data_IF_564796032811
#
_entry.id   IF_564796032811
#
_cell.length_a   1.000
_cell.length_b   1.000
_cell.length_c   1.000
_cell.angle_alpha   90.00
_cell.angle_beta   90.00
_cell.angle_gamma   90.00
#
_symmetry.space_group_name_H-M   'P 1'
#
loop_
_entity.id
_entity.type
_entity.pdbx_description
1 polymer ?
#
# COMPACT_ATOMS: atom_id res chain seq x y z
N UNK A 1 39.06 23.40 3.77
CA UNK A 1 38.98 22.94 5.13
C UNK A 1 37.72 22.82 5.86
N UNK A 2 36.89 24.11 6.39
CA UNK A 2 35.52 23.80 6.97
C UNK A 2 34.01 23.42 6.24
N UNK A 3 34.32 23.46 4.82
CA UNK A 3 33.73 22.59 4.12
C UNK A 3 33.46 21.37 3.56
N UNK A 4 34.84 21.10 3.83
CA UNK A 4 35.41 19.63 3.69
C UNK A 4 35.09 18.79 4.97
N UNK A 5 35.26 19.45 6.23
CA UNK A 5 34.77 19.04 7.23
C UNK A 5 33.79 18.53 7.42
N UNK A 6 32.63 19.43 6.86
CA UNK A 6 31.30 19.30 6.74
C UNK A 6 30.49 18.25 5.67
N UNK A 7 31.78 18.38 4.42
CA UNK A 7 31.42 17.40 3.59
C UNK A 7 31.29 15.86 4.34
N UNK A 8 32.34 15.54 4.52
CA UNK A 8 32.68 14.43 5.41
C UNK A 8 31.35 13.88 6.68
N UNK A 9 31.04 14.54 6.96
CA UNK A 9 30.42 14.06 8.08
C UNK A 9 28.82 14.02 7.58
N UNK A 10 28.48 15.02 6.47
CA UNK A 10 27.52 15.37 6.12
C UNK A 10 27.06 14.02 4.83
N UNK A 11 28.09 13.53 3.94
CA UNK A 11 27.87 12.69 3.06
C UNK A 11 26.96 11.45 3.11
N UNK A 12 27.74 10.86 4.20
CA UNK A 12 27.20 9.34 4.83
C UNK A 12 25.54 9.28 4.96
N UNK A 13 24.99 10.44 5.05
CA UNK A 13 23.57 10.59 5.49
C UNK A 13 22.89 10.52 4.23
N UNK A 14 23.33 11.12 3.45
CA UNK A 14 22.84 11.62 2.06
C UNK A 14 22.98 10.68 1.40
N UNK A 15 24.15 9.63 0.78
CA UNK A 15 23.96 8.47 0.54
C UNK A 15 22.90 7.63 1.00
N UNK A 16 23.14 7.42 2.19
CA UNK A 16 21.95 6.68 2.64
C UNK A 16 20.87 6.44 2.52
N UNK A 17 20.36 8.02 2.28
CA UNK A 17 18.85 7.87 1.50
C UNK A 17 18.75 7.87 0.44
N UNK A 18 19.60 8.21 -0.78
CA UNK A 18 19.73 7.87 -1.94
C UNK A 18 19.87 5.93 -2.34
N UNK A 19 20.62 5.80 -1.35
CA UNK A 19 20.51 4.02 -1.37
C UNK A 19 19.03 3.77 -1.28
N UNK A 20 18.71 4.14 -0.35
CA UNK A 20 16.75 3.35 0.11
C UNK A 20 15.93 3.90 -0.94
N UNK A 21 16.15 5.39 -1.53
CA UNK A 21 15.31 5.57 -3.04
C UNK A 21 15.90 4.63 -3.59
N UNK A 22 17.07 4.28 -3.81
CA UNK A 22 17.50 3.22 -5.29
C UNK A 22 16.53 1.41 -5.25
N UNK A 23 16.75 1.25 -3.76
CA UNK A 23 15.67 0.09 -3.80
C UNK A 23 14.40 0.45 -3.58
N UNK A 24 13.87 1.20 -3.83
CA UNK A 24 12.28 1.99 -4.50
C UNK A 24 11.53 1.93 -3.02
N UNK A 25 12.15 1.90 -1.89
CA UNK A 25 11.68 2.22 -0.88
C UNK A 25 10.44 3.31 -0.49
N UNK A 26 10.91 4.59 -1.28
CA UNK A 26 9.67 6.01 -1.06
C UNK A 26 8.58 5.44 -1.94
N UNK A 27 8.58 4.20 -2.44
CA UNK A 27 6.54 3.64 -2.88
C UNK A 27 5.89 2.96 -0.88
N UNK A 28 7.10 2.65 -0.45
CA UNK A 28 6.40 2.43 0.64
C UNK A 28 6.63 3.25 2.24
N UNK A 29 7.74 4.19 2.13
CA UNK A 29 8.29 5.20 3.45
C UNK A 29 8.40 6.35 2.31
N UNK A 30 7.82 7.14 3.82
CA UNK A 30 8.15 8.58 3.17
C UNK A 30 10.01 9.16 3.81
N UNK A 31 10.84 9.50 2.70
CA UNK A 31 12.42 9.46 2.69
C UNK A 31 12.54 11.57 2.60
N UNK A 32 13.31 11.42 3.88
CA UNK A 32 13.46 12.63 3.49
C UNK A 32 14.09 13.74 1.98
N UNK A 33 13.37 14.92 2.13
CA UNK A 33 13.30 15.42 0.56
C UNK A 33 13.49 17.03 1.00
N UNK A 34 13.86 17.73 -0.01
CA UNK A 34 13.67 19.32 -0.15
C UNK A 34 12.78 19.19 -1.06
N UNK A 35 11.51 20.01 -1.52
CA UNK A 35 10.45 19.83 -2.33
C UNK A 35 10.75 22.00 -2.60
N UNK A 36 11.07 22.30 -3.86
CA UNK A 36 10.87 22.99 -4.27
C UNK A 36 9.71 23.74 -4.85
N UNK A 37 8.59 24.65 -4.48
CA UNK A 37 7.31 25.64 -4.36
C UNK A 37 7.28 26.57 -4.74
N UNK A 38 7.08 27.52 -5.77
CA UNK A 38 6.49 28.60 -6.20
C UNK A 38 5.88 29.11 -7.19
N UNK A 39 5.28 30.21 -7.24
CA UNK A 39 4.38 30.81 -8.50
C UNK A 39 5.03 30.68 -9.47
N UNK A 40 4.53 30.61 -10.68
CA UNK A 40 4.95 30.38 -11.91
C UNK A 40 5.55 31.63 -12.15
N UNK A 41 6.89 31.42 -12.97
CA UNK A 41 7.81 32.89 -12.99
C UNK A 41 8.42 33.48 -11.86
N UNK A 42 8.56 32.71 -10.64
CA UNK A 42 8.85 32.74 -9.00
C UNK A 42 10.33 33.19 -9.45
N UNK A 43 11.24 32.55 -10.20
CA UNK A 43 13.18 31.99 -10.15
C UNK A 43 13.36 30.63 -10.17
N UNK A 44 12.16 29.55 -9.67
CA UNK A 44 12.88 28.78 -9.20
C UNK A 44 13.25 27.64 -9.59
N UNK A 45 13.21 27.86 -11.24
CA UNK A 45 14.80 26.97 -12.36
C UNK A 45 15.99 27.95 -12.03
N UNK A 46 15.70 28.72 -11.96
CA UNK A 46 16.63 30.05 -11.54
C UNK A 46 17.16 29.32 -10.49
N UNK A 47 17.04 29.53 -9.06
CA UNK A 47 18.09 28.68 -7.78
C UNK A 47 18.11 27.61 -8.49
N UNK A 48 17.24 26.24 -8.88
CA UNK A 48 18.21 25.34 -9.12
C UNK A 48 19.19 25.35 -10.31
N UNK A 49 18.94 26.17 -11.31
CA UNK A 49 20.42 26.18 -11.98
C UNK A 49 21.23 26.69 -10.94
N UNK A 50 21.43 27.61 -10.44
CA UNK A 50 23.07 28.23 -9.72
C UNK A 50 23.29 27.37 -8.41
N UNK A 51 22.18 26.60 -8.06
CA UNK A 51 22.54 25.24 -7.19
C UNK A 51 23.45 24.24 -7.59
N UNK A 52 22.78 23.85 -9.26
CA UNK A 52 23.45 22.45 -9.82
C UNK A 52 24.25 22.69 -10.67
N UNK A 53 24.74 23.94 -10.85
CA UNK A 53 25.43 23.89 -12.22
C UNK A 53 25.42 24.20 -13.75
N UNK A 54 24.25 23.83 -13.33
CA UNK A 54 23.48 23.64 -15.02
C UNK A 54 22.78 24.07 -15.20
N UNK A 55 21.87 24.23 -16.76
CA UNK A 55 21.04 25.10 -17.24
C UNK A 55 19.48 24.25 -17.24
N UNK A 56 18.99 24.56 -17.31
CA UNK A 56 17.29 23.93 -16.64
C UNK A 56 16.42 24.19 -18.13
N UNK A 57 15.22 23.54 -18.29
CA UNK A 57 14.24 24.63 -19.32
C UNK A 57 14.11 25.71 -19.27
N UNK A 58 13.40 26.36 -19.58
CA UNK A 58 12.79 28.03 -19.46
C UNK A 58 12.22 28.40 -20.52
N UNK A 59 10.99 29.12 -20.49
CA UNK A 59 9.91 29.65 -21.43
C UNK A 59 9.15 29.88 -20.82
N UNK A 60 8.26 30.60 -21.93
CA UNK A 60 6.97 31.09 -21.72
C UNK A 60 6.18 30.19 -21.63
N UNK A 61 4.75 30.07 -19.91
CA UNK A 61 4.15 28.72 -19.91
C UNK A 61 4.79 27.92 -18.93
N UNK A 62 3.79 26.78 -18.52
CA UNK A 62 4.28 25.66 -17.74
C UNK A 62 5.91 25.10 -18.12
N UNK A 63 6.80 25.39 -17.61
CA UNK A 63 8.14 25.04 -17.93
C UNK A 63 8.54 23.85 -17.52
N UNK A 64 8.25 23.10 -16.07
CA UNK A 64 8.59 22.08 -15.49
C UNK A 64 6.73 21.20 -15.81
N UNK A 65 6.97 20.02 -16.28
CA UNK A 65 5.72 19.67 -16.45
C UNK A 65 5.95 18.29 -15.73
N UNK A 66 6.28 17.64 -15.53
CA UNK A 66 6.57 16.75 -14.59
C UNK A 66 7.71 16.75 -13.56
N UNK A 67 7.21 16.68 -12.19
CA UNK A 67 7.91 16.09 -11.35
C UNK A 67 9.42 15.79 -11.51
N UNK A 68 10.79 16.74 -11.02
CA UNK A 68 12.02 16.26 -11.53
C UNK A 68 12.67 16.08 -9.90
N UNK A 69 13.04 14.98 -9.78
CA UNK A 69 14.20 14.81 -8.91
C UNK A 69 15.56 15.43 -9.49
N UNK A 70 16.36 16.11 -8.49
CA UNK A 70 17.54 17.27 -9.36
C UNK A 70 18.58 16.14 -7.74
N UNK A 71 19.57 14.79 -7.90
CA UNK A 71 20.46 14.43 -7.45
C UNK A 71 21.69 15.46 -7.82
N UNK A 72 22.35 15.83 -6.76
CA UNK A 72 23.01 16.45 -6.67
C UNK A 72 24.55 15.77 -5.75
N UNK A 73 25.19 15.39 -6.85
CA UNK A 73 26.51 14.47 -5.93
C UNK A 73 28.38 14.51 -6.29
N UNK A 74 28.47 15.03 -4.93
CA UNK A 74 30.00 15.81 -5.13
C UNK A 74 30.82 14.10 -5.53
N UNK A 75 31.58 14.39 -6.29
CA UNK A 75 32.60 13.32 -6.89
C UNK A 75 34.24 14.38 -6.76
N UNK A 76 35.27 14.00 -5.89
CA UNK A 76 36.43 14.62 -6.88
C UNK A 76 37.11 13.89 -7.72
N UNK A 77 36.60 12.85 -8.05
CA UNK A 77 37.46 11.91 -9.03
C UNK A 77 36.65 11.97 -10.67
N UNK A 78 35.29 12.99 -10.53
CA UNK A 78 34.48 12.84 -11.65
C UNK A 78 34.79 14.22 -12.54
N UNK A 79 35.31 14.47 -13.18
CA UNK A 79 34.74 16.23 -14.15
C UNK A 79 33.42 16.17 -14.63
N UNK A 80 32.94 15.63 -14.70
CA UNK A 80 31.44 16.02 -14.92
C UNK A 80 30.47 14.67 -15.75
N UNK A 81 29.47 14.26 -14.69
CA UNK A 81 28.45 12.82 -15.56
C UNK A 81 27.24 13.40 -14.64
N UNK A 82 26.30 12.84 -15.96
CA UNK A 82 24.61 13.02 -15.25
C UNK A 82 23.92 11.91 -16.13
N UNK A 83 23.51 11.21 -15.43
CA UNK A 83 22.37 10.21 -15.38
C UNK A 83 20.95 10.40 -15.70
N UNK A 84 20.01 10.36 -16.44
CA UNK A 84 18.51 10.75 -16.69
C UNK A 84 17.68 9.38 -17.08
N UNK A 85 17.08 9.23 -15.72
CA UNK A 85 16.17 8.36 -15.50
C UNK A 85 14.22 8.50 -15.60
N UNK A 86 13.85 8.27 -16.53
CA UNK A 86 12.12 8.41 -16.33
C UNK A 86 11.77 6.69 -16.97
N UNK A 87 10.23 6.39 -16.68
CA UNK A 87 9.39 5.15 -16.86
C UNK A 87 10.93 4.37 -17.10
N UNK A 88 11.15 2.93 -18.00
CA UNK A 88 12.24 1.95 -17.89
C UNK A 88 13.31 2.51 -18.84
N UNK A 89 13.62 3.85 -18.93
CA UNK A 89 15.06 4.67 -20.02
C UNK A 89 15.72 4.73 -18.97
N UNK A 90 17.04 5.11 -19.09
CA UNK A 90 18.16 5.18 -18.27
C UNK A 90 18.97 5.79 -19.29
N UNK A 91 19.74 6.85 -19.46
CA UNK A 91 20.53 7.69 -20.25
C UNK A 91 21.45 8.55 -19.64
N UNK A 92 22.84 7.71 -19.63
CA UNK A 92 24.21 8.27 -19.29
C UNK A 92 24.55 9.46 -20.22
N UNK A 93 25.33 10.45 -19.91
CA UNK A 93 25.91 11.20 -20.41
C UNK A 93 27.12 12.24 -19.67
N UNK A 94 27.66 13.15 -20.42
CA UNK A 94 29.14 13.77 -19.95
C UNK A 94 28.94 15.54 -20.57
N UNK A 95 28.38 15.61 -21.27
CA UNK A 95 27.87 17.07 -22.09
C UNK A 95 27.03 17.86 -20.97
N UNK A 96 27.42 18.88 -20.07
CA UNK A 96 26.11 19.75 -19.28
C UNK A 96 25.29 20.23 -19.91
N UNK A 97 25.43 20.42 -21.31
CA UNK A 97 24.96 21.58 -22.48
C UNK A 97 23.53 20.92 -22.84
N UNK A 98 23.86 18.97 -22.71
CA UNK A 98 23.00 18.19 -23.04
C UNK A 98 21.13 18.26 -22.08
N UNK A 99 21.71 18.90 -20.53
CA UNK A 99 20.75 18.38 -19.99
C UNK A 99 19.81 19.08 -20.05
N UNK A 100 19.39 19.97 -20.45
CA UNK A 100 18.57 21.08 -20.60
C UNK A 100 17.48 20.05 -21.78
N UNK A 101 18.21 19.87 -23.23
CA UNK A 101 18.05 19.04 -24.13
C UNK A 101 16.92 17.40 -23.60
N UNK A 102 17.74 16.83 -22.94
CA UNK A 102 17.18 15.55 -21.94
C UNK A 102 16.16 15.86 -21.23
N UNK A 103 16.24 16.83 -20.36
CA UNK A 103 15.13 16.82 -19.72
C UNK A 103 13.80 17.44 -20.14
N UNK A 104 14.00 18.13 -21.21
CA UNK A 104 12.73 18.60 -22.12
C UNK A 104 12.44 17.44 -23.35
N UNK A 105 13.53 16.62 -23.41
CA UNK A 105 12.67 15.32 -24.15
C UNK A 105 11.99 13.80 -23.22
N UNK A 106 12.14 13.63 -22.14
CA UNK A 106 11.63 13.54 -20.97
C UNK A 106 10.51 13.82 -20.32
N UNK A 107 10.43 15.20 -20.88
CA UNK A 107 9.17 15.90 -20.62
C UNK A 107 7.71 15.58 -21.31
N UNK A 108 8.68 15.59 -22.35
CA UNK A 108 7.92 15.43 -23.96
C UNK A 108 7.06 13.95 -23.95
N UNK A 109 7.81 13.31 -23.28
CA UNK A 109 7.57 11.45 -23.50
C UNK A 109 6.81 11.44 -22.42
N UNK A 110 6.67 11.85 -21.37
CA UNK A 110 5.98 11.35 -20.38
C UNK A 110 4.42 12.45 -20.15
N UNK A 111 4.25 13.74 -20.90
CA UNK A 111 3.72 14.95 -20.65
C UNK A 111 2.75 14.71 -22.02
N UNK A 112 2.91 14.17 -22.90
CA UNK A 112 3.03 14.43 -24.56
C UNK A 112 3.74 15.47 -24.71
N UNK A 113 3.63 16.15 -26.11
CA UNK A 113 3.67 17.58 -27.13
C UNK A 113 3.00 18.56 -26.91
N UNK A 114 2.13 18.16 -26.02
CA UNK A 114 1.02 19.54 -25.06
C UNK A 114 1.54 19.98 -24.12
N UNK A 115 0.65 21.09 -23.63
CA UNK A 115 1.18 21.66 -21.68
C UNK A 115 -0.03 21.04 -21.08
N UNK A 116 0.20 19.55 -21.10
CA UNK A 116 -0.26 18.65 -20.00
C UNK A 116 0.72 18.65 -19.19
N UNK A 117 0.23 18.25 -18.04
CA UNK A 117 1.24 18.08 -16.67
C UNK A 117 0.73 16.43 -16.45
N UNK A 118 2.07 15.30 -16.26
CA UNK A 118 2.37 14.59 -15.70
C UNK A 118 2.91 14.08 -14.08
N UNK A 119 2.11 13.09 -13.39
CA UNK A 119 2.50 13.01 -12.02
C UNK A 119 3.50 12.09 -12.49
N UNK A 120 4.35 11.79 -13.44
CA UNK A 120 5.39 10.97 -13.81
C UNK A 120 6.93 11.46 -12.95
N UNK A 121 7.22 10.52 -12.58
CA UNK A 121 8.71 11.13 -12.10
C UNK A 121 9.96 11.05 -13.31
N UNK A 122 10.52 11.89 -13.10
CA UNK A 122 11.90 12.18 -13.70
C UNK A 122 12.99 12.44 -12.54
N UNK A 123 14.23 11.23 -12.94
CA UNK A 123 14.89 11.99 -12.68
C UNK A 123 16.70 11.83 -13.10
N UNK A 124 17.00 13.24 -12.26
CA UNK A 124 18.19 13.56 -12.64
C UNK A 124 19.47 13.80 -11.99
N UNK A 125 20.81 12.60 -11.91
CA UNK A 125 21.93 12.48 -11.24
C UNK A 125 23.18 13.23 -11.87
N UNK A 126 23.09 14.40 -11.13
CA UNK A 126 24.53 15.03 -11.52
C UNK A 126 25.48 14.61 -10.76
N UNK A 127 27.14 14.22 -11.44
CA UNK A 127 27.76 14.08 -10.48
C UNK A 127 28.97 14.77 -10.63
N UNK A 128 29.64 15.55 -10.02
CA UNK A 128 30.48 16.80 -10.39
C UNK A 128 31.60 17.20 -9.03
N UNK A 129 32.75 17.57 -9.00
CA UNK A 129 33.48 18.05 -8.15
C UNK A 129 32.77 19.14 -7.65
N UNK A 130 32.17 20.49 -8.22
CA UNK A 130 31.90 21.35 -8.08
C UNK A 130 30.45 21.58 -7.43
N UNK A 131 29.71 20.56 -7.95
CA UNK A 131 28.16 20.48 -6.66
C UNK A 131 28.16 20.43 -5.36
N UNK A 132 27.02 20.40 -4.49
CA UNK A 132 27.06 20.40 -3.41
C UNK A 132 26.58 18.81 -2.87
N UNK A 133 26.22 17.90 -2.33
CA UNK A 133 25.72 16.65 -2.13
C UNK A 133 24.32 17.41 -1.51
N UNK A 134 23.35 17.00 -2.67
CA UNK A 134 21.90 17.56 -2.15
C UNK A 134 20.66 16.84 -3.33
N UNK A 135 19.71 16.81 -2.75
CA UNK A 135 18.46 16.49 -3.58
C UNK A 135 17.93 16.62 -3.39
N UNK A 136 16.98 17.01 -4.15
CA UNK A 136 15.70 18.24 -4.67
C UNK A 136 14.31 18.24 -5.11
N UNK A 137 13.44 18.37 -5.00
CA UNK A 137 12.67 17.86 -5.87
C UNK A 137 11.43 18.96 -6.52
N UNK A 138 12.15 19.39 -8.31
CA UNK A 138 11.41 20.86 -8.18
C UNK A 138 9.56 19.92 -9.14
N UNK A 139 9.19 21.55 -8.63
CA UNK A 139 7.21 20.35 -8.85
C UNK A 139 7.40 21.86 -9.93
N UNK A 140 5.86 21.60 -10.64
CA UNK A 140 5.61 22.69 -11.66
C UNK A 140 5.26 23.75 -11.08
N UNK A 141 5.17 25.25 -11.31
CA UNK A 141 5.19 26.18 -11.17
C UNK A 141 3.64 25.95 -10.87
N UNK A 142 3.01 26.87 -9.92
CA UNK A 142 1.20 27.52 -9.67
C UNK A 142 0.88 28.35 -10.78
N UNK A 143 -0.07 27.87 -11.59
CA UNK A 143 -0.22 28.37 -12.65
C UNK A 143 -1.77 29.17 -11.95
N UNK A 144 -1.89 30.49 -12.43
CA UNK A 144 -3.43 30.91 -11.56
C UNK A 144 -4.44 31.37 -12.55
N UNK A 145 -4.08 30.99 -14.23
CA UNK A 145 -4.70 30.82 -15.04
C UNK A 145 -4.30 29.93 -16.34
N UNK A 146 -5.50 28.86 -16.56
CA UNK A 146 -5.05 28.25 -18.12
C UNK A 146 -4.51 29.23 -19.37
N UNK A 147 -3.20 29.13 -19.76
CA UNK A 147 -3.16 29.19 -21.17
C UNK A 147 -4.03 28.47 -22.19
N UNK A 148 -4.03 29.29 -23.45
CA UNK A 148 -4.64 28.81 -24.49
C UNK A 148 -4.00 27.06 -24.81
N UNK A 149 -4.65 26.24 -24.95
CA UNK A 149 -4.23 24.50 -24.65
C UNK A 149 -3.85 23.65 -23.85
N UNK A 150 -4.30 24.56 -22.64
CA UNK A 150 -4.09 24.03 -21.28
C UNK A 150 -5.03 23.63 -20.77
N UNK A 151 -5.55 22.18 -19.61
CA UNK A 151 -7.15 22.11 -19.07
C UNK A 151 -7.53 22.90 -18.54
N UNK A 152 -8.55 23.47 -17.92
CA UNK A 152 -9.27 24.84 -16.92
C UNK A 152 -8.74 24.38 -15.80
N UNK A 153 -8.71 23.24 -15.49
CA UNK A 153 -8.51 22.85 -13.88
C UNK A 153 -7.00 22.47 -13.31
N UNK A 154 -6.04 23.23 -14.85
CA UNK A 154 -4.18 23.00 -14.60
C UNK A 154 -4.20 23.22 -13.33
N UNK A 155 -4.34 24.39 -12.70
CA UNK A 155 -3.82 25.05 -11.09
C UNK A 155 -4.72 24.11 -10.52
N UNK A 156 -5.31 23.45 -10.08
CA UNK A 156 -5.85 22.76 -9.36
C UNK A 156 -5.10 21.21 -8.96
N UNK A 157 -5.04 20.67 -10.78
CA UNK A 157 -3.90 19.54 -10.76
C UNK A 157 -2.59 19.68 -10.13
N UNK A 158 -1.63 20.98 -10.66
CA UNK A 158 -0.57 21.18 -9.88
C UNK A 158 -0.65 21.42 -8.36
N UNK A 159 -1.56 22.29 -7.57
CA UNK A 159 -1.88 22.39 -6.46
C UNK A 159 -1.80 20.51 -5.37
N UNK A 160 -3.23 20.26 -6.02
CA UNK A 160 -2.64 18.40 -5.49
C UNK A 160 -1.83 17.57 -5.54
N UNK A 161 -0.63 17.93 -7.20
CA UNK A 161 0.22 17.37 -7.28
C UNK A 161 1.34 17.61 -5.88
N UNK A 162 1.42 19.16 -5.63
CA UNK A 162 2.48 19.86 -4.68
C UNK A 162 2.00 19.61 -3.15
N UNK A 163 0.21 19.48 -3.33
CA UNK A 163 0.34 18.86 -1.95
C UNK A 163 0.58 17.22 -1.31
N UNK A 164 0.56 16.64 -2.52
CA UNK A 164 0.89 14.91 -2.08
C UNK A 164 2.56 14.87 -1.69
N UNK A 165 3.31 15.84 -2.60
CA UNK A 165 4.56 16.55 -2.37
C UNK A 165 4.92 16.69 -0.20
N UNK A 166 4.28 18.52 0.23
CA UNK A 166 4.39 18.70 0.95
C UNK A 166 4.07 18.36 2.46
N UNK A 167 2.96 17.64 2.12
CA UNK A 167 1.81 17.15 2.95
C UNK A 167 2.70 15.78 3.90
N UNK A 168 3.83 15.42 3.36
CA UNK A 168 5.02 14.48 4.28
C UNK A 168 5.51 15.15 5.29
N UNK A 169 5.45 14.96 6.49
CA UNK A 169 5.92 15.44 7.56
C UNK A 169 7.52 15.41 7.21
N UNK A 170 8.13 14.16 6.57
CA UNK A 170 9.66 14.00 6.27
C UNK A 170 10.20 14.94 4.88
N UNK A 171 9.35 15.85 4.80
CA UNK A 171 9.90 16.93 3.89
C UNK A 171 10.10 17.87 4.24
N UNK A 172 10.94 18.99 3.43
CA UNK A 172 11.88 20.30 3.90
C UNK A 172 10.88 21.10 2.85
N UNK A 173 10.20 22.07 2.91
CA UNK A 173 9.50 22.42 1.83
C UNK A 173 10.12 24.30 1.78
N UNK A 174 10.65 23.99 0.74
CA UNK A 174 11.84 25.34 -0.29
C UNK A 174 10.61 26.14 -0.92
N UNK A 175 9.73 27.41 -0.37
CA UNK A 175 9.20 28.34 -1.03
C UNK A 175 10.02 29.62 -1.52
N UNK A 176 9.95 29.49 -3.14
CA UNK A 176 10.79 30.76 -3.58
C UNK A 176 9.63 31.41 -3.98
N UNK A 177 10.14 32.82 -3.82
CA UNK A 177 8.85 34.29 -4.00
C UNK A 177 10.15 35.45 -4.26
N UNK A 178 9.26 35.76 -5.49
CA UNK A 178 10.40 37.10 -5.65
C UNK A 178 9.77 38.21 -5.18
N UNK A 179 11.17 39.29 -4.79
CA UNK A 179 11.14 40.16 -4.18
C UNK A 179 10.21 40.83 -4.50
N UNK A 180 9.71 41.50 -5.92
CA UNK A 180 8.95 42.44 -6.57
C UNK A 180 7.35 42.34 -5.58
N UNK A 181 7.33 40.94 -5.32
CA UNK A 181 5.71 40.92 -5.22
C UNK A 181 5.83 40.79 -3.61
N UNK A 182 4.32 40.94 -2.96
CA UNK A 182 4.28 40.96 -1.59
C UNK A 182 3.92 39.23 -1.46
N UNK A 183 4.58 39.29 -0.28
CA UNK A 183 4.98 37.40 -0.02
C UNK A 183 3.53 36.98 0.40
N UNK A 184 2.91 37.83 0.97
CA UNK A 184 1.21 37.60 1.72
C UNK A 184 0.53 37.60 0.71
N UNK A 185 0.51 37.49 -0.72
CA UNK A 185 -0.23 37.20 -1.90
C UNK A 185 0.29 35.88 -2.69
N UNK A 186 1.59 35.28 -2.24
CA UNK A 186 1.99 34.07 -2.76
C UNK A 186 1.22 32.84 -2.96
N UNK A 187 0.73 32.11 -3.39
CA UNK A 187 0.21 30.97 -3.37
C UNK A 187 0.97 29.51 -2.90
N UNK A 188 1.89 29.28 -3.52
CA UNK A 188 3.11 28.85 -2.34
C UNK A 188 3.33 29.05 -1.24
N UNK A 189 3.27 30.07 -0.72
CA UNK A 189 3.86 30.53 1.38
C UNK A 189 1.94 29.81 1.62
N UNK A 190 1.12 30.18 1.21
CA UNK A 190 -0.07 29.75 1.53
C UNK A 190 0.10 27.89 1.69
N UNK A 191 0.01 27.72 0.73
CA UNK A 191 0.40 26.16 0.93
C UNK A 191 1.39 25.54 1.45
N UNK A 192 2.23 25.77 1.83
CA UNK A 192 3.35 25.73 2.84
C UNK A 192 2.90 25.82 4.29
N UNK A 193 2.18 27.05 4.32
CA UNK A 193 1.41 27.32 6.01
C UNK A 193 0.47 26.34 6.20
N UNK A 194 -0.51 26.20 5.30
CA UNK A 194 -1.83 25.17 5.55
C UNK A 194 -0.95 23.45 5.70
N UNK A 195 -0.07 22.84 5.59
CA UNK A 195 0.96 21.22 5.85
C UNK A 195 1.75 22.06 6.77
N UNK A 196 2.20 23.29 7.06
CA UNK A 196 3.36 23.48 8.15
C UNK A 196 3.20 25.43 8.55
N UNK A 197 2.05 24.88 9.49
CA UNK A 197 1.97 26.37 10.47
C UNK A 197 2.85 26.74 11.05
N UNK A 198 3.26 26.30 11.78
CA UNK A 198 4.37 26.92 12.93
C UNK A 198 6.10 26.86 12.01
N UNK A 199 5.84 27.00 10.23
CA UNK A 199 7.06 27.31 9.51
C UNK A 199 8.48 26.18 10.20
N UNK A 200 8.11 25.24 10.84
CA UNK A 200 9.10 24.24 11.56
C UNK A 200 10.17 23.27 10.68
N UNK A 201 9.58 23.22 9.47
CA UNK A 201 10.48 22.42 7.96
C UNK A 201 9.83 23.83 6.93
N UNK A 202 9.82 24.98 6.73
CA UNK A 202 9.36 25.51 5.65
C UNK A 202 10.78 26.76 5.60
N UNK A 203 11.56 27.19 4.60
CA UNK A 203 12.64 27.91 3.91
C UNK A 203 12.06 28.53 3.26
N UNK A 204 12.09 29.91 3.21
CA UNK A 204 11.47 30.90 2.03
C UNK A 204 13.27 31.23 1.31
N UNK A 205 13.44 31.43 0.19
CA UNK A 205 14.12 32.08 -0.68
C UNK A 205 13.33 33.38 -1.42
N UNK A 206 14.34 34.47 -1.20
CA UNK A 206 14.09 35.43 -1.83
C UNK A 206 14.91 35.93 -3.38
N UNK A 207 14.36 35.96 -4.47
CA UNK A 207 14.55 35.87 -5.82
C UNK A 207 14.22 37.58 -6.79
N UNK A 208 15.18 37.87 -7.23
CA UNK A 208 15.03 39.12 -8.20
C UNK A 208 14.89 40.06 -7.20
N UNK A 209 15.80 40.17 -6.56
CA UNK A 209 15.98 41.26 -5.49
C UNK A 209 16.61 42.49 -6.43
N UNK A 210 16.84 42.63 -7.50
CA UNK A 210 17.53 43.76 -8.64
C UNK A 210 16.03 44.08 -9.13
N UNK A 211 14.92 43.68 -8.80
CA UNK A 211 13.52 44.45 -9.49
C UNK A 211 12.60 45.41 -8.16
N UNK A 212 13.35 45.52 -7.14
CA UNK A 212 12.70 45.50 -6.22
C UNK A 212 12.80 47.85 -6.24
N UNK A 213 11.43 48.41 -6.04
CA UNK A 213 11.48 49.42 -6.23
C UNK A 213 12.27 49.89 -5.27
N UNK A 214 12.62 51.20 -5.53
CA UNK A 214 13.43 52.40 -5.02
C UNK A 214 12.31 52.74 -3.61
N UNK A 215 13.24 52.14 -2.40
CA UNK A 215 12.20 52.59 -1.51
C UNK A 215 11.43 51.23 -0.66
N UNK A 216 11.02 50.10 -1.17
CA UNK A 216 10.58 49.26 -0.85
C UNK A 216 11.60 47.97 0.30
N UNK A 217 12.69 48.06 -0.23
CA UNK A 217 13.94 47.28 0.48
C UNK A 217 14.17 47.33 1.80
N UNK A 218 13.44 48.33 2.61
CA UNK A 218 12.71 48.31 3.70
C UNK A 218 11.90 47.14 4.09
N UNK A 219 10.44 46.93 3.60
CA UNK A 219 9.98 45.82 3.39
C UNK A 219 10.70 44.34 3.74
N UNK A 220 11.57 43.82 2.20
CA UNK A 220 12.38 42.97 2.17
C UNK A 220 13.30 42.64 3.31
N UNK A 221 13.79 43.85 3.98
CA UNK A 221 14.16 43.75 5.33
C UNK A 221 13.31 42.98 6.30
N UNK A 222 12.17 43.39 6.89
CA UNK A 222 11.79 43.18 7.23
C UNK A 222 10.94 41.31 7.21
N UNK A 223 10.61 41.35 6.43
CA UNK A 223 10.80 39.87 6.00
C UNK A 223 11.69 38.59 6.08
N UNK A 224 13.09 39.50 5.81
CA UNK A 224 14.21 38.70 5.90
C UNK A 224 14.81 38.36 7.41
N UNK A 225 14.30 39.53 8.27
CA UNK A 225 14.48 39.46 9.87
C UNK A 225 13.28 38.34 10.03
N UNK A 226 12.79 37.91 10.07
CA UNK A 226 11.45 37.11 10.57
C UNK A 226 10.37 37.98 11.10
N UNK A 227 10.15 39.46 10.58
CA UNK A 227 9.25 40.30 11.17
C UNK A 227 7.72 40.29 10.66
N UNK A 228 7.77 39.85 9.78
CA UNK A 228 6.74 39.60 8.82
C UNK A 228 5.68 38.38 8.89
N UNK A 229 6.33 37.70 8.55
CA UNK A 229 5.43 35.97 8.68
C UNK A 229 7.24 34.94 9.19
N UNK A 230 6.97 34.34 10.70
CA UNK A 230 7.87 34.02 11.09
C UNK A 230 7.95 32.55 10.68
N UNK A 231 9.33 31.87 9.84
CA UNK A 231 9.49 30.41 9.56
C UNK A 231 10.69 30.08 10.26
N UNK A 232 10.92 29.05 11.33
CA UNK A 232 11.70 28.67 11.71
C UNK A 232 13.26 28.22 11.09
N UNK A 233 13.08 28.03 9.62
CA UNK A 233 14.53 28.02 8.94
C UNK A 233 15.01 29.07 8.30
N UNK A 234 13.91 30.43 8.33
CA UNK A 234 13.85 31.52 7.70
C UNK A 234 14.05 31.64 6.58
N UNK A 235 14.60 32.75 6.09
CA UNK A 235 14.80 33.58 4.55
C UNK A 235 16.56 33.70 4.30
N UNK A 236 16.77 33.56 2.53
CA UNK A 236 17.57 33.92 2.15
C UNK A 236 17.31 34.32 0.72
N UNK A 237 18.16 35.66 0.74
CA UNK A 237 17.64 36.18 -0.54
C UNK A 237 19.23 35.91 -1.81
N UNK A 238 18.47 35.64 -2.66
CA UNK A 238 19.27 35.06 -4.05
C UNK A 238 19.39 35.96 -4.90
N UNK A 239 20.67 36.48 -6.15
CA UNK A 239 20.30 36.77 -7.21
C UNK A 239 20.49 35.89 -8.33
N UNK A 240 19.74 35.93 -9.06
CA UNK A 240 20.16 34.91 -10.27
C UNK A 240 19.95 35.33 -11.26
N UNK A 241 20.74 34.78 -12.36
CA UNK A 241 20.54 35.55 -14.39
C UNK A 241 19.21 36.01 -14.32
N UNK A 242 19.13 37.21 -14.86
CA UNK A 242 18.01 37.81 -15.25
C UNK A 242 17.92 37.36 -16.53
N UNK A 243 16.94 37.36 -17.37
CA UNK A 243 16.43 36.69 -18.63
C UNK A 243 17.62 37.58 -20.06
N UNK A 244 17.83 38.35 -19.61
CA UNK A 244 19.23 39.42 -20.49
C UNK A 244 20.61 38.65 -20.96
N UNK A 245 20.84 38.43 -19.60
CA UNK A 245 21.81 37.73 -19.01
C UNK A 245 22.12 36.17 -19.65
N UNK A 246 20.64 35.44 -19.51
CA UNK A 246 20.76 34.00 -20.47
C UNK A 246 20.61 34.39 -22.14
N UNK A 247 20.03 35.15 -22.18
CA UNK A 247 20.45 35.32 -24.33
C UNK A 247 21.80 35.93 -24.25
N UNK A 248 22.51 36.59 -23.63
CA UNK A 248 23.65 36.49 -23.48
C UNK A 248 24.76 35.82 -23.08
N UNK A 249 23.99 34.66 -22.94
CA UNK A 249 25.08 33.21 -22.26
C UNK A 249 26.21 33.37 -21.42
N UNK A 250 25.74 34.68 -20.31
CA UNK A 250 26.75 34.59 -19.53
C UNK A 250 26.60 33.59 -18.33
N UNK A 251 28.17 33.08 -18.06
CA UNK A 251 28.45 31.78 -17.43
C UNK A 251 27.62 31.80 -15.98
N UNK A 252 27.61 30.64 -15.46
CA UNK A 252 27.44 30.43 -13.94
C UNK A 252 28.28 31.11 -13.12
N UNK A 253 29.07 31.00 -13.32
CA UNK A 253 30.88 31.79 -12.71
C UNK A 253 30.67 33.06 -12.46
N UNK A 254 30.11 33.67 -13.21
CA UNK A 254 29.90 35.36 -13.65
C UNK A 254 28.95 35.82 -12.78
N UNK A 255 27.87 35.09 -13.37
CA UNK A 255 26.71 35.10 -12.00
C UNK A 255 27.14 35.43 -11.21
N UNK A 256 27.80 34.31 -10.18
CA UNK A 256 27.88 34.10 -9.08
C UNK A 256 28.67 35.40 -8.08
N UNK A 257 29.60 35.70 -9.51
CA UNK A 257 30.46 37.02 -9.22
C UNK A 257 29.71 38.70 -8.82
N UNK A 258 28.73 38.45 -9.79
CA UNK A 258 27.93 39.18 -10.08
C UNK A 258 26.83 39.71 -9.23
N UNK A 259 26.24 38.37 -8.06
CA UNK A 259 25.77 38.15 -7.29
C UNK A 259 26.05 38.59 -5.85
N UNK A 260 27.54 39.20 -5.39
CA UNK A 260 28.33 38.98 -4.78
C UNK A 260 29.09 40.44 -4.69
N UNK A 261 29.14 40.92 -6.44
CA UNK A 261 29.17 42.49 -6.04
C UNK A 261 28.17 43.26 -6.26
N UNK A 262 26.53 43.08 -6.22
CA UNK A 262 25.34 43.04 -6.04
C UNK A 262 25.57 43.49 -4.36
N UNK A 263 25.39 42.69 -3.86
CA UNK A 263 25.18 42.37 -2.10
C UNK A 263 25.97 43.21 -1.04
N UNK A 264 27.38 43.52 -1.92
CA UNK A 264 28.69 44.29 -1.18
C UNK A 264 28.12 45.75 -1.32
N UNK A 265 27.44 45.95 -2.74
CA UNK A 265 27.64 47.60 -3.80
C UNK A 265 25.97 47.61 -2.66
N UNK A 266 25.01 46.67 -2.51
CA UNK A 266 23.85 47.03 -2.18
C UNK A 266 24.27 47.66 -0.34
N UNK A 267 23.39 49.03 0.00
CA UNK A 267 23.28 49.73 0.86
C UNK A 267 22.79 48.82 1.96
N UNK A 268 21.26 48.47 1.52
CA UNK A 268 20.71 47.83 2.63
C UNK A 268 21.23 46.42 3.07
N UNK A 269 21.65 45.64 2.04
CA UNK A 269 21.31 44.25 1.52
C UNK A 269 22.91 43.51 2.08
N UNK A 270 23.83 44.54 2.31
CA UNK A 270 25.01 44.17 2.55
C UNK A 270 24.92 43.84 4.15
N UNK A 271 24.58 44.10 4.79
CA UNK A 271 24.57 43.89 6.61
C UNK A 271 23.84 42.64 6.57
N UNK A 272 23.19 41.62 5.87
CA UNK A 272 22.63 40.58 5.87
C UNK A 272 23.16 39.67 6.31
N UNK A 273 24.60 39.41 5.99
CA UNK A 273 25.63 38.15 6.19
C UNK A 273 25.52 36.93 5.92
N UNK A 274 25.07 36.14 6.57
CA UNK A 274 25.01 34.56 6.19
C UNK A 274 23.18 34.32 5.56
N UNK A 275 22.79 35.42 5.35
CA UNK A 275 20.80 35.28 4.80
C UNK A 275 20.97 36.00 3.07
N UNK A 276 22.23 36.32 2.82
CA UNK A 276 22.17 36.34 1.16
C UNK A 276 23.22 35.52 0.70
N UNK A 277 23.65 35.46 -0.50
CA UNK A 277 24.00 34.97 -1.67
C UNK A 277 23.46 33.02 -1.84
N UNK A 278 24.26 32.54 -2.99
CA UNK A 278 24.00 31.25 -3.30
C UNK A 278 24.45 30.53 -2.56
N UNK A 279 25.50 30.73 -2.17
CA UNK A 279 26.85 29.68 -1.38
C UNK A 279 26.58 29.38 0.31
N UNK A 280 25.85 30.21 0.31
CA UNK A 280 25.11 30.25 1.63
C UNK A 280 23.93 29.47 1.87
N UNK A 281 23.38 29.65 0.57
CA UNK A 281 22.05 28.88 0.81
C UNK A 281 22.43 27.00 0.45
N UNK A 282 22.81 26.93 -0.33
CA UNK A 282 23.77 25.62 -0.07
C UNK A 282 24.27 24.82 0.76
N UNK A 283 24.60 25.94 1.24
CA UNK A 283 25.36 25.37 3.11
C UNK A 283 24.04 24.99 4.11
N UNK A 284 23.31 26.18 4.00
CA UNK A 284 22.10 26.20 4.81
C UNK A 284 21.50 25.05 4.46
N UNK A 285 21.03 24.87 2.94
CA UNK A 285 19.98 23.46 2.76
C UNK A 285 20.80 22.04 3.12
N UNK A 286 22.19 22.21 2.82
CA UNK A 286 22.78 20.82 2.84
C UNK A 286 23.07 20.51 4.55
N UNK A 287 23.27 21.43 5.25
CA UNK A 287 23.22 21.18 6.51
C UNK A 287 21.88 20.85 7.22
N UNK A 288 20.48 21.72 6.77
CA UNK A 288 19.06 21.18 6.96
C UNK A 288 18.49 20.07 7.03
N UNK A 289 18.72 19.85 5.50
CA UNK A 289 18.68 18.21 4.99
C UNK A 289 19.21 17.47 6.12
N UNK A 290 20.19 17.60 6.31
CA UNK A 290 21.02 16.40 6.91
C UNK A 290 20.81 16.36 8.93
N UNK A 291 20.31 17.49 9.23
CA UNK A 291 20.07 17.89 10.59
C UNK A 291 18.49 17.14 10.30
N UNK A 292 17.77 17.44 9.58
CA UNK A 292 16.30 16.42 8.85
C UNK A 292 16.39 15.30 8.83
N UNK A 293 17.19 14.85 8.34
CA UNK A 293 17.43 13.44 7.99
C UNK A 293 17.56 12.80 9.10
N UNK A 294 19.07 12.94 9.98
CA UNK A 294 19.26 12.81 11.29
C UNK A 294 17.47 12.84 12.56
N UNK A 295 17.00 13.98 12.55
CA UNK A 295 15.88 13.87 13.15
C UNK A 295 14.81 12.64 12.85
N UNK A 296 14.50 12.43 11.61
CA UNK A 296 13.63 11.23 10.71
C UNK A 296 14.08 10.13 11.04
N UNK A 297 15.61 9.48 10.86
CA UNK A 297 16.03 8.40 10.80
C UNK A 297 15.44 7.49 12.29
N UNK A 298 14.97 7.53 13.62
CA UNK A 298 14.83 7.26 14.46
C UNK A 298 13.30 6.72 14.25
N UNK A 299 12.53 7.39 13.41
CA UNK A 299 11.09 7.06 12.93
C UNK A 299 10.82 6.40 12.02
N UNK A 300 11.44 6.25 11.09
CA UNK A 300 12.30 5.72 10.03
C UNK A 300 12.26 4.30 10.02
N UNK A 301 13.25 3.84 11.04
CA UNK A 301 14.00 3.02 11.54
C UNK A 301 12.34 2.09 12.27
N UNK A 302 11.87 2.58 12.89
CA UNK A 302 10.44 2.02 13.78
C UNK A 302 9.76 1.31 12.39
N UNK A 303 9.40 2.52 11.67
CA UNK A 303 8.26 2.34 10.40
C UNK A 303 8.47 0.70 9.70
N UNK A 304 10.33 0.71 9.47
CA UNK A 304 10.34 -0.42 8.83
C UNK A 304 10.01 -1.65 9.76
N UNK A 305 10.69 -1.52 10.73
CA UNK A 305 10.39 -2.47 11.99
C UNK A 305 9.38 -3.06 11.99
N UNK A 306 8.26 -1.99 11.90
CA UNK A 306 6.72 -2.07 11.98
C UNK A 306 6.38 -2.99 11.06
N UNK A 307 6.56 -2.36 9.48
CA UNK A 307 6.14 -2.46 8.42
C UNK A 307 7.17 -4.42 8.49
N UNK A 308 7.97 -4.76 8.49
CA UNK A 308 8.81 -5.90 8.32
C UNK A 308 8.02 -6.73 9.44
N UNK A 309 7.56 -6.24 10.58
CA UNK A 309 6.72 -7.29 11.30
C UNK A 309 5.52 -7.62 10.70
N UNK A 310 4.68 -6.50 10.25
CA UNK A 310 3.49 -6.62 9.58
C UNK A 310 3.53 -7.65 8.28
N UNK A 311 4.56 -7.78 7.40
CA UNK A 311 4.76 -8.29 6.49
C UNK A 311 5.05 -9.78 6.82
N UNK A 312 5.83 -9.84 7.72
CA UNK A 312 6.12 -11.30 8.55
C UNK A 312 5.04 -11.44 9.00
N UNK A 313 4.08 -11.50 9.30
CA UNK A 313 2.97 -11.56 10.40
C UNK A 313 1.79 -12.39 8.61
N UNK A 314 1.84 -11.46 8.07
CA UNK A 314 1.29 -11.90 6.23
C UNK A 314 2.08 -13.09 5.93
N UNK A 315 2.81 -12.90 5.85
CA UNK A 315 3.71 -14.19 5.28
C UNK A 315 3.53 -15.46 6.19
N UNK A 316 3.29 -15.10 7.34
CA UNK A 316 3.50 -16.58 8.56
C UNK A 316 2.03 -16.68 8.11
N UNK A 317 0.65 -16.15 7.69
CA UNK A 317 -0.45 -16.18 7.37
C UNK A 317 -0.78 -17.60 6.16
N UNK A 318 0.30 -17.31 5.45
CA UNK A 318 0.13 -18.09 3.93
C UNK A 318 1.13 -18.73 4.24
N UNK A 319 0.22 -20.05 4.47
CA UNK A 319 1.41 -21.41 4.01
C UNK A 319 2.04 -21.50 2.83
N UNK A 320 3.33 -22.58 3.38
CA UNK A 320 4.55 -22.29 2.40
C UNK A 320 3.68 -22.89 1.03
N UNK A 321 3.59 -22.17 -0.16
CA UNK A 321 3.51 -22.46 -1.42
C UNK A 321 4.40 -23.88 -1.69
N UNK A 322 3.51 -24.92 -2.90
CA UNK A 322 4.25 -25.82 -3.48
C UNK A 322 5.85 -25.68 -3.76
N UNK A 323 6.93 -26.57 -3.23
CA UNK A 323 8.44 -26.36 -3.43
C UNK A 323 8.31 -26.33 -5.50
N UNK A 324 9.31 -25.74 -5.83
CA UNK A 324 9.22 -25.82 -7.70
C UNK A 324 9.40 -27.22 -8.09
N UNK A 325 11.00 -27.87 -7.43
CA UNK A 325 11.18 -29.09 -7.77
C UNK A 325 9.86 -30.07 -7.63
N UNK A 326 10.22 -31.04 -8.78
CA UNK A 326 9.17 -32.13 -8.79
C UNK A 326 9.08 -32.81 -7.63
N UNK A 327 10.29 -33.27 -7.19
CA UNK A 327 10.43 -34.90 -6.24
C UNK A 327 9.88 -34.13 -5.07
N UNK A 328 10.37 -32.71 -4.80
CA UNK A 328 10.02 -32.22 -2.77
C UNK A 328 8.36 -31.64 -3.35
N UNK A 329 8.03 -31.15 -4.81
CA UNK A 329 6.15 -31.03 -4.61
C UNK A 329 5.54 -32.28 -4.56
N UNK A 330 6.32 -33.73 -4.44
CA UNK A 330 5.40 -34.93 -4.45
C UNK A 330 5.56 -35.37 -2.96
N UNK A 331 6.99 -35.19 -2.38
CA UNK A 331 6.92 -35.28 -0.95
C UNK A 331 5.99 -34.25 -0.04
N UNK A 332 5.62 -32.51 -0.69
CA UNK A 332 4.83 -31.76 0.29
C UNK A 332 3.59 -32.50 0.24
N UNK A 333 2.81 -33.13 -1.39
CA UNK A 333 1.49 -33.71 -1.83
C UNK A 333 1.42 -34.35 -0.63
N UNK A 334 2.39 -35.71 -0.46
CA UNK A 334 2.47 -36.94 0.62
C UNK A 334 1.94 -36.38 1.79
N UNK A 335 2.51 -35.17 2.17
CA UNK A 335 2.79 -35.07 3.36
C UNK A 335 1.02 -34.30 3.71
N UNK A 336 1.00 -32.98 2.79
CA UNK A 336 -1.16 -32.49 2.48
C UNK A 336 -1.57 -33.79 3.06
N UNK A 337 -1.46 -34.88 2.21
CA UNK A 337 -2.47 -36.15 2.34
C UNK A 337 -2.33 -36.71 3.72
N UNK A 338 -1.08 -36.78 4.10
CA UNK A 338 -0.88 -37.57 5.29
C UNK A 338 -1.42 -36.55 6.34
N UNK A 339 -1.31 -35.47 6.54
CA UNK A 339 -2.18 -34.26 7.42
C UNK A 339 -3.94 -34.46 7.46
N UNK A 340 -4.00 -34.75 6.02
CA UNK A 340 -5.77 -34.84 6.02
C UNK A 340 -6.23 -35.94 6.36
N UNK A 341 -5.67 -37.09 6.26
CA UNK A 341 -6.33 -38.64 6.94
C UNK A 341 -5.73 -38.71 8.13
N UNK A 342 -4.75 -38.46 8.86
CA UNK A 342 -4.74 -37.75 10.25
C UNK A 342 -5.89 -37.34 11.08
N UNK A 343 -5.73 -35.75 10.28
CA UNK A 343 -7.39 -34.96 10.82
C UNK A 343 -8.95 -36.10 10.94
N UNK A 344 -8.84 -36.96 9.56
CA UNK A 344 -9.76 -37.65 9.71
C UNK A 344 -9.80 -38.51 10.60
N UNK A 345 -8.71 -39.69 10.96
CA UNK A 345 -8.52 -40.48 11.74
C UNK A 345 -8.85 -39.72 13.35
N UNK A 346 -8.72 -38.32 13.44
CA UNK A 346 -8.78 -37.86 14.88
C UNK A 346 -10.37 -37.32 14.98
N UNK A 347 -11.10 -36.84 13.95
CA UNK A 347 -12.36 -36.62 13.77
C UNK A 347 -13.40 -38.29 14.28
N UNK A 348 -12.94 -38.91 13.56
CA UNK A 348 -12.94 -40.48 13.88
C UNK A 348 -13.02 -41.36 15.04
N UNK A 349 -12.09 -40.63 16.07
CA UNK A 349 -11.67 -41.00 17.36
C UNK A 349 -12.63 -39.81 18.59
N UNK A 350 -13.16 -38.85 17.91
CA UNK A 350 -13.66 -38.14 18.72
C UNK A 350 -13.19 -37.18 19.38
N UNK A 351 -12.28 -36.65 18.28
CA UNK A 351 -11.41 -35.34 19.23
C UNK A 351 -11.76 -34.05 18.14
N UNK A 352 -11.66 -33.25 18.82
CA UNK A 352 -12.40 -31.56 18.46
C UNK A 352 -11.44 -31.28 17.08
N UNK A 353 -11.24 -31.27 16.30
CA UNK A 353 -10.85 -31.15 14.81
C UNK A 353 -11.19 -29.03 14.28
N UNK A 354 -12.10 -29.28 14.84
CA UNK A 354 -13.10 -27.81 14.68
C UNK A 354 -13.57 -26.70 15.84
N UNK A 355 -15.30 -26.91 15.57
CA UNK A 355 -15.80 -26.38 16.53
C UNK A 355 -16.47 -26.65 17.46
N UNK A 356 -17.13 -28.30 17.35
CA UNK A 356 -17.67 -29.49 17.49
C UNK A 356 -17.49 -30.71 17.81
N UNK A 357 -17.52 -31.31 18.70
CA UNK A 357 -17.22 -32.75 18.31
C UNK A 357 -18.14 -33.63 17.45
N UNK A 358 -18.10 -34.35 16.98
CA UNK A 358 -19.03 -34.85 16.12
C UNK A 358 -19.72 -36.07 16.92
N UNK A 359 -19.29 -36.49 17.85
CA UNK A 359 -19.87 -37.65 18.41
C UNK A 359 -21.09 -37.12 19.52
N UNK A 360 -20.94 -35.60 19.86
CA UNK A 360 -21.14 -34.62 20.58
C UNK A 360 -22.68 -34.18 19.98
N UNK A 361 -22.52 -33.93 18.60
CA UNK A 361 -23.19 -33.82 17.19
C UNK A 361 -24.30 -34.98 16.90
N UNK A 362 -24.00 -36.03 17.45
CA UNK A 362 -24.71 -37.66 16.63
C UNK A 362 -25.54 -38.01 18.01
N UNK A 363 -25.23 -37.77 19.22
CA UNK A 363 -25.40 -38.16 20.33
C UNK A 363 -26.78 -37.15 20.37
N UNK A 364 -27.18 -36.03 20.07
CA UNK A 364 -28.21 -35.32 19.92
C UNK A 364 -29.39 -36.37 19.17
N UNK A 365 -28.73 -36.09 17.83
CA UNK A 365 -30.17 -37.26 16.89
C UNK A 365 -30.57 -38.34 17.57
N UNK A 366 -29.39 -39.43 18.15
CA UNK A 366 -29.38 -40.61 19.14
C UNK A 366 -30.61 -40.74 19.95
N UNK A 367 -30.65 -39.23 20.57
CA UNK A 367 -31.08 -39.05 21.66
C UNK A 367 -32.67 -38.48 21.11
N UNK A 368 -32.45 -38.00 20.20
CA UNK A 368 -33.78 -38.14 19.59
C UNK A 368 -34.60 -39.30 18.63
N UNK A 369 -33.83 -40.03 18.39
CA UNK A 369 -34.36 -41.17 18.05
C UNK A 369 -34.97 -41.99 19.19
N UNK A 370 -34.14 -41.86 20.14
CA UNK A 370 -34.93 -42.58 21.68
C UNK A 370 -35.83 -42.25 21.92
N UNK A 371 -36.39 -40.92 21.86
CA UNK A 371 -37.54 -40.42 22.23
C UNK A 371 -38.76 -40.85 21.36
N UNK A 372 -38.15 -40.83 20.09
CA UNK A 372 -39.30 -41.41 19.02
C UNK A 372 -39.51 -43.22 19.38
N UNK A 373 -38.84 -43.73 19.56
CA UNK A 373 -38.29 -45.21 20.59
C UNK A 373 -39.82 -45.02 21.32
N UNK A 374 -39.40 -44.54 22.37
CA UNK A 374 -40.22 -43.96 23.76
C UNK A 374 -42.11 -43.93 23.26
N UNK A 375 -42.19 -43.01 22.05
CA UNK A 375 -43.17 -42.37 21.88
C UNK A 375 -43.81 -43.64 20.79
N UNK A 376 -42.89 -44.50 20.29
CA UNK A 376 -44.10 -45.85 19.43
C UNK A 376 -44.43 -46.67 20.60
N UNK A 377 -44.03 -46.84 21.47
CA UNK A 377 -43.94 -48.02 23.00
C UNK A 377 -45.12 -47.41 23.57
N UNK A 378 -45.84 -46.36 24.00
CA UNK A 378 -46.92 -45.54 24.08
C UNK A 378 -48.18 -45.83 23.41
N UNK A 379 -48.07 -45.87 21.84
CA UNK A 379 -48.89 -46.05 20.40
C UNK A 379 -49.22 -47.48 20.55
N UNK A 380 -48.16 -48.17 21.13
CA UNK A 380 -48.62 -49.56 20.72
C UNK A 380 -49.74 -49.85 21.71
N UNK A 381 -50.19 -49.29 22.81
CA UNK A 381 -51.07 -49.66 23.43
C UNK A 381 -52.66 -49.31 22.54
N UNK A 382 -52.79 -48.50 21.95
CA UNK A 382 -53.31 -47.74 21.63
C UNK A 382 -53.87 -48.48 20.08
N UNK A 383 -52.63 -48.80 19.63
CA UNK A 383 -52.85 -49.55 17.84
C UNK A 383 -52.83 -51.10 18.50
N UNK A 384 -52.45 -51.63 19.41
CA UNK A 384 -53.00 -53.17 20.18
C UNK A 384 -54.33 -53.22 20.40
N UNK A 385 -55.20 -52.07 21.06
CA UNK A 385 -56.71 -51.79 20.93
C UNK A 385 -56.91 -51.94 19.87
N UNK A 386 -56.89 -50.76 18.80
CA UNK A 386 -57.50 -50.58 17.61
C UNK A 386 -57.53 -51.76 16.98
N UNK A 387 -56.54 -52.53 16.61
CA UNK A 387 -56.55 -54.11 15.76
C UNK A 387 -57.04 -55.02 16.53
N UNK A 388 -57.40 -55.35 17.89
CA UNK A 388 -58.09 -56.02 18.48
C UNK A 388 -59.59 -55.76 18.20
N UNK A 389 -59.78 -54.64 18.30
CA UNK A 389 -61.13 -54.14 17.66
C UNK A 389 -61.94 -54.58 16.46
N UNK A 390 -61.11 -54.05 15.37
CA UNK A 390 -61.19 -54.39 14.19
C UNK A 390 -61.19 -55.71 13.70
N UNK A 391 -60.64 -56.72 14.39
CA UNK A 391 -59.94 -58.32 14.06
C UNK A 391 -61.52 -58.58 14.86
N UNK A 392 -61.84 -58.46 16.11
CA UNK A 392 -63.27 -58.59 16.77
C UNK A 392 -64.28 -58.27 15.70
N UNK A 393 -64.76 -57.23 15.30
CA UNK A 393 -65.49 -56.57 14.54
C UNK A 393 -65.77 -57.43 13.01
N UNK A 394 -64.61 -58.29 12.38
CA UNK A 394 -64.52 -58.72 11.34
C UNK A 394 -65.25 -60.64 11.52
N UNK A 395 -64.64 -60.79 12.24
CA UNK A 395 -64.51 -62.20 12.66
C UNK A 395 -65.82 -62.69 13.97
N UNK A 396 -66.71 -61.59 14.00
CA UNK A 396 -67.50 -61.66 15.31
C UNK A 396 -68.62 -62.96 14.82
N UNK A 397 -68.36 -63.53 13.38
CA UNK A 397 -69.40 -64.89 13.03
C UNK A 397 -68.75 -66.35 13.30
N UNK A 398 -67.17 -66.58 13.39
CA UNK A 398 -66.71 -67.29 12.63
C UNK A 398 -65.83 -68.48 13.42
N UNK A 399 -65.66 -68.15 14.75
CA UNK A 399 -64.81 -69.00 15.63
C UNK A 399 -64.80 -68.79 17.70
N UNK A 400 -64.96 -69.76 17.99
CA UNK A 400 -65.19 -70.27 19.97
C UNK A 400 -64.37 -69.62 20.09
N UNK A 401 -64.81 -68.63 21.14
CA UNK A 401 -63.63 -67.65 22.07
C UNK A 401 -62.59 -68.81 22.93
N UNK A 402 -61.63 -68.37 22.49
CA UNK A 402 -60.78 -68.69 23.08
C UNK A 402 -58.83 -68.93 22.80
N UNK A 403 -58.77 -69.09 21.34
CA UNK A 403 -57.89 -68.47 20.89
C UNK A 403 -57.04 -67.59 20.46
N UNK A 404 -55.86 -67.10 21.02
CA UNK A 404 -54.96 -65.78 20.35
C UNK A 404 -54.52 -66.17 19.04
N UNK A 405 -55.03 -65.63 18.00
CA UNK A 405 -54.95 -65.86 16.42
C UNK A 405 -53.11 -65.38 17.01
N UNK A 406 -52.17 -65.66 16.36
CA UNK A 406 -50.83 -65.38 16.34
C UNK A 406 -50.75 -64.47 15.14
N UNK A 407 -51.55 -64.47 13.85
CA UNK A 407 -51.63 -63.76 12.76
C UNK A 407 -51.69 -61.64 12.98
N UNK A 408 -52.81 -62.18 13.99
CA UNK A 408 -52.84 -60.71 14.68
C UNK A 408 -52.28 -60.17 15.23
N UNK A 409 -51.59 -60.97 15.84
CA UNK A 409 -50.38 -60.00 16.66
C UNK A 409 -49.25 -60.23 15.62
N UNK A 410 -48.60 -60.66 14.66
CA UNK A 410 -48.06 -60.20 13.87
C UNK A 410 -48.32 -59.50 12.92
N UNK A 411 -49.45 -59.15 12.62
CA UNK A 411 -50.00 -57.78 11.71
C UNK A 411 -49.49 -56.54 12.67
N UNK A 412 -50.02 -56.82 14.00
CA UNK A 412 -49.87 -55.47 14.95
C UNK A 412 -48.11 -54.93 14.80
N UNK A 413 -47.30 -56.08 15.04
CA UNK A 413 -45.91 -55.92 15.38
C UNK A 413 -45.62 -55.58 13.80
N UNK A 414 -46.17 -55.59 13.00
CA UNK A 414 -45.15 -55.55 11.68
C UNK A 414 -45.86 -54.30 11.08
N UNK A 415 -46.91 -53.71 11.38
CA UNK A 415 -47.51 -52.08 10.87
C UNK A 415 -46.31 -51.05 12.38
N UNK A 416 -46.29 -51.62 13.60
CA UNK A 416 -45.19 -50.97 14.25
C UNK A 416 -43.87 -51.43 14.15
N UNK A 417 -42.86 -51.91 13.29
CA UNK A 417 -41.93 -51.89 12.52
C UNK A 417 -42.05 -51.03 11.36
N UNK A 418 -43.07 -50.81 10.94
CA UNK A 418 -42.93 -50.32 9.23
C UNK A 418 -43.32 -48.78 9.90
N UNK A 419 -43.86 -48.38 10.99
CA UNK A 419 -43.84 -46.77 11.73
C UNK A 419 -42.32 -46.61 12.22
N UNK A 420 -41.56 -46.99 12.25
CA UNK A 420 -40.28 -46.98 12.63
C UNK A 420 -38.94 -47.54 11.94
N UNK A 421 -39.46 -47.57 10.57
CA UNK A 421 -38.41 -47.87 9.59
C UNK A 421 -38.17 -46.30 8.93
N UNK A 422 -39.19 -45.16 8.90
CA UNK A 422 -39.42 -43.96 8.27
C UNK A 422 -37.88 -43.06 8.95
N UNK A 423 -38.40 -43.19 10.58
CA UNK A 423 -37.46 -42.12 11.44
C UNK A 423 -36.43 -42.83 11.90
N UNK A 424 -35.94 -44.15 11.12
CA UNK A 424 -34.77 -44.72 11.34
C UNK A 424 -33.84 -44.42 10.25
N UNK A 425 -34.52 -44.31 9.10
CA UNK A 425 -33.92 -43.94 7.92
C UNK A 425 -33.70 -42.17 8.16
N UNK A 426 -34.40 -41.34 8.31
CA UNK A 426 -34.14 -40.18 8.38
C UNK A 426 -33.18 -39.41 9.72
N UNK A 427 -33.16 -40.74 10.79
CA UNK A 427 -31.64 -40.44 11.36
C UNK A 427 -30.67 -40.78 10.68
N UNK A 428 -30.79 -41.66 9.91
CA UNK A 428 -29.30 -42.04 9.35
C UNK A 428 -28.74 -40.99 7.84
N UNK A 429 -29.75 -40.61 7.50
CA UNK A 429 -29.62 -39.21 6.84
C UNK A 429 -29.00 -38.42 7.43
N UNK A 430 -29.66 -37.87 8.34
CA UNK A 430 -29.36 -36.50 9.58
C UNK A 430 -27.78 -36.63 9.85
N UNK A 431 -27.34 -38.04 10.00
CA UNK A 431 -25.82 -38.48 10.56
C UNK A 431 -25.09 -38.45 9.53
N UNK A 432 -25.61 -39.08 8.06
CA UNK A 432 -24.84 -38.90 7.35
C UNK A 432 -24.43 -36.96 6.55
N UNK A 433 -25.44 -36.60 6.97
CA UNK A 433 -25.38 -34.84 6.21
C UNK A 433 -24.58 -34.49 7.02
N UNK A 434 -24.20 -34.67 8.42
CA UNK A 434 -23.65 -34.04 9.39
C UNK A 434 -22.69 -33.98 9.29
N UNK A 435 -21.60 -35.82 9.06
CA UNK A 435 -20.64 -36.52 8.72
C UNK A 435 -19.99 -35.23 7.22
N UNK A 436 -20.95 -35.10 6.45
CA UNK A 436 -20.79 -34.20 5.11
C UNK A 436 -20.13 -32.91 5.39
N UNK A 437 -20.67 -32.35 5.98
CA UNK A 437 -20.36 -31.18 6.58
C UNK A 437 -19.35 -30.79 6.75
N UNK A 438 -19.07 -31.95 8.52
CA UNK A 438 -17.97 -31.21 9.10
C UNK A 438 -16.93 -32.05 7.79
N UNK A 439 -16.84 -32.89 7.46
CA UNK A 439 -15.85 -33.37 5.80
C UNK A 439 -15.25 -32.73 5.17
N UNK A 440 -16.27 -31.67 4.48
CA UNK A 440 -16.66 -30.69 3.69
C UNK A 440 -15.72 -29.74 4.21
N UNK A 441 -16.15 -28.85 5.74
CA UNK A 441 -14.68 -28.37 6.31
C UNK A 441 -13.54 -28.55 6.65
N UNK A 442 -13.44 -29.62 6.78
CA UNK A 442 -12.28 -30.46 7.03
C UNK A 442 -11.38 -29.87 5.69
N UNK A 443 -12.18 -30.24 4.67
CA UNK A 443 -11.05 -30.89 3.39
C UNK A 443 -11.03 -29.17 2.83
N UNK A 444 -11.62 -28.19 2.96
CA UNK A 444 -11.58 -26.76 2.67
C UNK A 444 -10.48 -25.86 3.41
N UNK A 445 -10.31 -26.19 5.08
CA UNK A 445 -9.43 -25.81 5.67
C UNK A 445 -7.82 -26.37 5.26
N UNK A 446 -7.58 -27.92 5.23
CA UNK A 446 -6.85 -28.48 4.77
C UNK A 446 -6.42 -28.14 3.26
N UNK A 447 -6.77 -28.07 2.25
CA UNK A 447 -6.37 -27.48 1.11
C UNK A 447 -6.79 -26.51 0.53
N UNK A 448 -6.67 -25.15 1.52
CA UNK A 448 -6.74 -24.23 1.08
C UNK A 448 -5.60 -23.44 0.50
N UNK A 449 -5.67 -23.36 -0.71
CA UNK A 449 -4.80 -22.75 -2.04
C UNK A 449 -4.74 -23.94 -2.92
N UNK A 450 -5.09 -24.71 -2.49
CA UNK A 450 -5.20 -26.11 -3.87
C UNK A 450 -6.83 -26.43 -3.88
N UNK A 451 -7.52 -25.67 -5.13
CA UNK A 451 -8.95 -25.53 -5.94
C UNK A 451 -9.06 -27.22 -6.50
N UNK A 452 -7.99 -27.45 -7.12
CA UNK A 452 -8.42 -29.12 -7.68
C UNK A 452 -8.27 -29.88 -6.78
N UNK A 453 -7.64 -29.92 -5.19
CA UNK A 453 -7.64 -31.21 -4.72
C UNK A 453 -8.85 -30.63 -3.74
N UNK A 454 -9.44 -29.63 -3.53
CA UNK A 454 -10.72 -29.58 -3.03
C UNK A 454 -11.97 -30.59 -3.95
N UNK A 455 -11.80 -29.90 -5.10
CA UNK A 455 -12.68 -30.99 -6.30
C UNK A 455 -12.77 -32.22 -5.66
N UNK A 456 -11.53 -32.78 -5.75
CA UNK A 456 -11.38 -34.27 -5.42
C UNK A 456 -11.64 -34.78 -4.37
N UNK A 457 -11.97 -34.34 -3.17
CA UNK A 457 -12.35 -34.58 -1.59
C UNK A 457 -13.98 -34.67 -1.66
N UNK A 458 -14.61 -33.51 -2.80
CA UNK A 458 -16.04 -33.54 -3.34
C UNK A 458 -16.55 -34.80 -3.93
N UNK A 459 -15.15 -35.42 -4.82
CA UNK A 459 -15.57 -36.71 -5.33
C UNK A 459 -15.61 -37.48 -4.80
N UNK A 460 -14.74 -38.00 -3.48
CA UNK A 460 -14.38 -38.74 -2.89
C UNK A 460 -15.59 -39.01 -2.20
N UNK A 461 -16.05 -37.92 -1.97
CA UNK A 461 -17.36 -37.93 -0.65
C UNK A 461 -18.67 -38.88 -1.43
N UNK A 462 -18.52 -38.03 -2.32
CA UNK A 462 -20.02 -38.47 -3.34
C UNK A 462 -19.78 -40.17 -4.23
N UNK A 463 -18.66 -40.49 -3.91
CA UNK A 463 -17.66 -42.06 -3.86
C UNK A 463 -18.61 -42.90 -2.91
N UNK A 464 -18.71 -42.27 -1.68
CA UNK A 464 -19.22 -42.63 -0.10
C UNK A 464 -20.39 -42.89 -0.57
N UNK A 465 -21.23 -41.46 -0.94
CA UNK A 465 -22.47 -41.80 -0.38
C UNK A 465 -23.08 -42.80 -1.49
N UNK A 466 -22.40 -43.12 -2.44
CA UNK A 466 -22.91 -44.23 -3.19
C UNK A 466 -23.33 -45.59 -2.82
N UNK A 467 -22.89 -45.65 -1.73
CA UNK A 467 -22.41 -46.77 -1.07
C UNK A 467 -23.47 -46.83 0.62
N UNK A 468 -24.50 -46.18 0.21
CA UNK A 468 -25.62 -45.92 1.69
C UNK A 468 -26.03 -47.96 1.57
N UNK A 469 -25.61 -48.29 0.77
CA UNK A 469 -26.66 -49.45 0.71
C UNK A 469 -25.77 -50.41 1.50
N UNK A 470 -25.18 -50.69 2.30
CA UNK A 470 -25.02 -51.46 3.40
C UNK A 470 -25.46 -51.28 4.36
N UNK A 471 -25.90 -50.23 4.99
CA UNK A 471 -26.63 -49.79 6.15
C UNK A 471 -27.82 -49.79 5.87
N UNK A 472 -28.29 -48.98 4.88
CA UNK A 472 -29.54 -49.20 4.15
C UNK A 472 -30.36 -50.71 4.23
N UNK A 473 -29.13 -51.72 3.52
CA UNK A 473 -29.38 -53.17 3.51
C UNK A 473 -29.82 -53.85 4.63
N UNK A 474 -28.56 -53.51 5.75
CA UNK A 474 -28.65 -54.07 7.22
C UNK A 474 -29.86 -53.66 8.11
N UNK A 475 -30.85 -52.13 7.40
CA UNK A 475 -31.38 -51.68 8.22
C UNK A 475 -33.12 -52.60 7.85
N UNK A 476 -33.18 -53.00 6.14
CA UNK A 476 -34.05 -53.50 5.53
C UNK A 476 -33.81 -54.69 5.47
N UNK A 477 -32.95 -55.34 5.58
CA UNK A 477 -32.83 -57.36 6.48
C UNK A 477 -33.10 -57.45 7.53
N UNK A 478 -33.34 -56.36 8.68
CA UNK A 478 -33.54 -56.68 9.68
C UNK A 478 -35.56 -56.64 9.82
N UNK A 479 -35.57 -55.95 8.72
CA UNK A 479 -37.14 -55.41 8.74
C UNK A 479 -38.49 -56.46 8.21
N UNK A 480 -37.65 -57.59 7.34
CA UNK A 480 -38.49 -58.47 6.59
C UNK A 480 -37.99 -60.01 7.49
N UNK A 481 -39.42 -60.68 7.82
CA UNK A 481 -39.52 -61.99 8.41
C UNK A 481 -38.36 -63.03 7.38
N UNK A 482 -37.85 -63.08 8.06
CA UNK A 482 -37.50 -65.00 7.68
C UNK A 482 -38.70 -65.69 7.69
N UNK A 483 -38.97 -66.50 6.70
CA UNK A 483 -40.07 -67.23 6.38
C UNK A 483 -39.52 -68.49 7.22
N UNK A 484 -39.70 -68.63 8.41
CA UNK A 484 -39.61 -69.86 9.14
C UNK A 484 -40.79 -71.22 8.71
#
# INVERSE_FOLDING_TARGET
MFQDQLRNKVRPFIDLIDEMRNLDIENELSLPAIVVVGDQSSGKSSVLEVLSGVSLPRGTGIVTRCPLILRLCNDESNAWKAVISYSDEEIEFTEPENVMNYVQQAQDALAGEGDGISDELITLKITSSVVCDLTLIDLPGIARVAMPGQPENIGEQIKTLILNYISKEETIILVVVPCNVDIATTEALKMAQQVDPEGARTLAILTKPDLIDPGAEKIVLDIVHNRTIPLKLGYVIVKCRGQRQIDENISIADAIEDENNFFERHIYFRSLGDKITINHLSTKLTKTLVDHIKKSLPKMSENIKDHLEDVRMKISKLKPGPPQDPAEKRRHLTQIITLFNEKIIQMSKGDTVFQENLFVLMRKEFKDWMECLKNSKSNYNQEVHRVVEEFDLKHRRNELPGFNNFSVFQNVVQNLLNTLQDPAIMTLHNITDMFQEQFHALSKNTFEGYPFLQQFSKIAQNYNSHNPDSFTLILYTCSHPVHI
#
